data_IF_576431806573
#
_entry.id   IF_576431806573
#
_cell.length_a   1.000
_cell.length_b   1.000
_cell.length_c   1.000
_cell.angle_alpha   90.00
_cell.angle_beta   90.00
_cell.angle_gamma   90.00
#
_symmetry.space_group_name_H-M   'P 1'
#
loop_
_entity.id
_entity.type
_entity.pdbx_description
1 polymer ?
#
# COMPACT_ATOMS: atom_id res chain seq x y z
N UNK A 1 -9.93 21.27 -6.14
CA UNK A 1 -9.85 19.51 -5.67
C UNK A 1 -10.09 19.44 -4.22
N UNK A 2 -10.54 18.87 -3.67
CA UNK A 2 -10.04 18.89 -1.96
C UNK A 2 -9.99 17.22 -1.69
N UNK A 3 -9.01 16.71 -1.03
CA UNK A 3 -8.69 15.40 -0.73
C UNK A 3 -9.12 14.99 0.33
N UNK A 4 -10.09 13.70 0.52
CA UNK A 4 -10.26 12.77 2.19
C UNK A 4 -9.92 12.26 1.93
N UNK A 5 -8.74 12.18 3.07
CA UNK A 5 -7.67 10.33 3.53
C UNK A 5 -9.02 10.06 4.72
N UNK A 6 -9.01 8.87 4.76
CA UNK A 6 -9.92 8.00 5.91
C UNK A 6 -9.05 6.79 6.05
N UNK A 7 -8.77 6.35 7.56
CA UNK A 7 -7.49 4.95 7.77
C UNK A 7 -8.76 4.47 8.54
N UNK A 8 -8.95 3.18 8.21
CA UNK A 8 -9.49 1.85 8.88
C UNK A 8 -8.58 0.73 9.12
N UNK A 9 -8.61 0.65 10.68
CA UNK A 9 -7.35 -0.50 10.99
C UNK A 9 -8.32 -2.02 11.27
N UNK A 10 -7.62 -2.69 10.35
CA UNK A 10 -8.58 -4.01 11.07
C UNK A 10 -7.71 -5.12 10.63
N UNK A 11 -8.11 -6.58 11.39
CA UNK A 11 -7.82 -7.93 10.95
C UNK A 11 -6.86 -8.01 12.21
N UNK A 12 -6.36 -9.11 12.54
CA UNK A 12 -5.65 -9.71 13.73
C UNK A 12 -4.29 -9.57 13.69
N UNK A 13 -3.65 -8.48 12.57
CA UNK A 13 -2.05 -7.72 12.86
C UNK A 13 -2.37 -6.29 12.31
N UNK A 14 -3.42 -6.25 12.69
CA UNK A 14 -4.07 -4.40 12.69
C UNK A 14 -3.46 -4.03 11.31
N UNK A 15 -3.80 -3.73 10.31
CA UNK A 15 -3.54 -4.04 9.10
C UNK A 15 -4.18 -2.23 8.83
N UNK A 16 -3.62 -1.13 8.06
CA UNK A 16 -4.30 -0.04 8.08
C UNK A 16 -4.85 -0.09 6.36
N UNK A 17 -5.98 0.03 6.19
CA UNK A 17 -6.72 -0.13 5.11
C UNK A 17 -6.87 1.63 4.60
N UNK A 18 -6.91 1.91 4.01
CA UNK A 18 -6.95 3.47 3.23
C UNK A 18 -7.81 3.74 2.24
N UNK A 19 -9.01 4.73 2.46
CA UNK A 19 -9.67 5.13 1.26
C UNK A 19 -9.02 6.45 1.23
N UNK A 20 -8.73 7.23 -0.18
CA UNK A 20 -8.42 8.29 -0.69
C UNK A 20 -9.64 8.80 -1.77
N UNK A 21 -10.29 9.68 -0.95
CA UNK A 21 -11.49 10.47 -1.96
C UNK A 21 -11.18 12.26 -2.31
N UNK A 22 -11.80 11.68 -3.43
CA UNK A 22 -11.89 13.10 -4.32
C UNK A 22 -13.00 13.71 -3.87
N UNK A 23 -13.53 14.58 -2.86
CA UNK A 23 -14.87 15.07 -2.11
C UNK A 23 -15.80 15.92 -3.10
N UNK A 24 -14.98 16.05 -4.65
CA UNK A 24 -16.18 16.73 -5.62
C UNK A 24 -16.94 15.91 -6.23
N UNK A 25 -15.70 14.94 -6.97
CA UNK A 25 -16.14 13.82 -7.56
C UNK A 25 -16.94 12.69 -7.19
N UNK A 26 -16.83 12.82 -5.73
CA UNK A 26 -16.87 11.21 -4.89
C UNK A 26 -16.46 10.00 -5.23
N UNK A 27 -15.18 9.95 -6.19
CA UNK A 27 -14.59 9.19 -6.50
C UNK A 27 -13.60 8.57 -5.28
N UNK A 28 -12.94 7.44 -5.17
CA UNK A 28 -12.28 6.78 -4.04
C UNK A 28 -11.70 5.74 -4.36
N UNK A 29 -10.21 5.98 -3.84
CA UNK A 29 -9.06 4.17 -4.41
C UNK A 29 -9.09 4.05 -3.02
N UNK A 30 -9.16 2.28 -2.73
CA UNK A 30 -8.71 1.48 -1.78
C UNK A 30 -7.67 1.16 -1.87
N UNK A 31 -7.14 1.00 -0.46
CA UNK A 31 -5.66 0.63 -0.55
C UNK A 31 -5.42 -0.49 0.45
N UNK A 32 -5.03 -1.49 0.08
CA UNK A 32 -4.69 -3.03 1.06
C UNK A 32 -6.11 -3.30 1.87
N UNK A 33 -7.13 -4.00 0.82
CA UNK A 33 -8.53 -4.52 1.95
C UNK A 33 -8.07 -5.30 2.54
N UNK A 34 -7.47 -5.70 3.81
CA UNK A 34 -7.00 -6.78 4.23
C UNK A 34 -7.36 -7.43 5.40
N UNK A 35 -8.85 -6.98 5.17
CA UNK A 35 -9.16 -7.29 6.64
C UNK A 35 -11.31 -6.84 6.36
N UNK A 36 -12.25 -7.79 6.97
CA UNK A 36 -13.72 -7.46 7.16
C UNK A 36 -14.34 -6.43 5.68
N UNK A 37 -14.38 -7.39 4.49
CA UNK A 37 -15.24 -6.54 3.04
C UNK A 37 -16.18 -5.60 3.82
N UNK A 38 -16.99 -6.38 4.86
CA UNK A 38 -18.62 -5.96 4.73
C UNK A 38 -18.53 -4.58 5.19
N UNK A 39 -17.09 -4.43 6.36
CA UNK A 39 -17.07 -3.31 6.97
C UNK A 39 -16.48 -2.36 6.32
N UNK A 40 -15.44 -2.51 5.45
CA UNK A 40 -14.88 -1.49 3.74
C UNK A 40 -15.98 -0.92 3.02
N UNK A 41 -17.27 -1.92 2.39
CA UNK A 41 -17.92 -1.65 1.90
C UNK A 41 -18.69 -0.45 2.33
N UNK A 42 -19.65 -1.04 3.95
CA UNK A 42 -20.10 0.17 4.70
C UNK A 42 -19.46 1.30 4.73
N UNK A 43 -18.20 1.18 4.94
CA UNK A 43 -17.35 2.51 4.85
C UNK A 43 -17.82 3.40 4.04
N UNK A 44 -17.39 2.60 2.80
CA UNK A 44 -16.90 2.98 1.68
C UNK A 44 -18.67 3.73 1.22
N UNK A 45 -19.47 2.96 1.15
CA UNK A 45 -21.27 3.63 1.00
C UNK A 45 -21.85 4.87 1.81
N UNK A 46 -21.87 4.15 3.06
CA UNK A 46 -22.51 4.99 4.16
C UNK A 46 -21.92 5.94 5.20
N UNK A 47 -20.41 6.17 5.59
CA UNK A 47 -19.65 6.77 6.27
C UNK A 47 -19.27 7.81 5.30
N UNK A 48 -18.26 7.50 3.82
CA UNK A 48 -17.83 8.10 2.82
C UNK A 48 -18.58 8.60 2.21
N UNK A 49 -19.76 7.76 2.04
CA UNK A 49 -20.81 8.44 0.28
C UNK A 49 -19.70 8.30 -0.56
N UNK A 50 -18.76 7.67 -1.18
CA UNK A 50 -17.64 7.68 -1.63
C UNK A 50 -17.80 6.53 -3.11
N UNK A 51 -17.83 6.70 -4.31
CA UNK A 51 -17.90 5.56 -5.30
C UNK A 51 -16.20 5.04 -5.79
N UNK A 52 -15.68 4.01 -4.97
CA UNK A 52 -14.73 3.20 -4.96
C UNK A 52 -14.44 3.08 -6.82
N UNK A 53 -13.13 3.75 -7.19
CA UNK A 53 -12.80 3.11 -8.74
C UNK A 53 -11.54 2.48 -9.14
N UNK A 54 -10.83 2.09 -7.87
CA UNK A 54 -9.84 1.33 -7.83
C UNK A 54 -9.62 0.60 -6.79
N UNK A 55 -8.98 -0.81 -6.97
CA UNK A 55 -8.27 -1.05 -5.58
C UNK A 55 -6.86 -1.10 -5.92
N UNK A 56 -5.92 -0.78 -4.48
CA UNK A 56 -4.36 -0.88 -5.09
C UNK A 56 -4.08 -1.57 -4.06
N UNK A 57 -2.96 -2.76 -4.17
CA UNK A 57 -2.80 -3.55 -3.35
C UNK A 57 -1.11 -3.33 -3.14
N UNK A 58 0.13 -2.82 -1.74
CA UNK A 58 0.86 -2.27 -2.13
C UNK A 58 2.07 -3.74 -1.97
N UNK A 59 1.44 -4.90 -1.37
CA UNK A 59 2.29 -6.16 -1.79
C UNK A 59 1.02 -7.21 -1.66
N UNK A 60 1.16 -8.70 -1.61
CA UNK A 60 0.21 -9.51 -1.63
C UNK A 60 0.31 -10.63 -0.11
N UNK A 61 0.77 -9.92 1.15
CA UNK A 61 0.87 -10.65 2.08
C UNK A 61 -0.61 -10.75 2.94
N UNK A 62 -1.44 -11.82 3.08
CA UNK A 62 -2.78 -11.78 3.49
C UNK A 62 -3.65 -10.59 4.39
N UNK A 63 -2.94 -10.10 4.71
CA UNK A 63 -3.40 -8.97 6.13
C UNK A 63 -3.89 -7.84 5.11
N UNK A 64 -3.04 -7.68 3.78
CA UNK A 64 -3.34 -6.70 2.82
C UNK A 64 -4.62 -7.53 1.75
N UNK A 65 -4.85 -8.44 1.68
CA UNK A 65 -5.47 -8.66 0.20
C UNK A 65 -6.76 -9.35 0.71
N UNK A 66 -6.68 -10.15 1.71
CA UNK A 66 -8.01 -11.17 2.52
C UNK A 66 -9.34 -10.37 2.31
N UNK A 67 -9.41 -9.30 1.97
CA UNK A 67 -10.99 -8.78 1.32
C UNK A 67 -10.57 -8.35 -0.30
N UNK A 68 -9.61 -8.01 -0.46
CA UNK A 68 -9.73 -7.45 -1.95
C UNK A 68 -10.27 -7.66 -3.17
N UNK A 69 -10.94 -8.98 -3.07
CA UNK A 69 -11.76 -9.60 -4.12
C UNK A 69 -13.22 -9.37 -4.03
N UNK A 70 -13.70 -9.59 -2.79
CA UNK A 70 -15.14 -9.46 -2.40
C UNK A 70 -15.11 -7.55 -2.52
N UNK A 71 -14.78 -6.99 -2.14
CA UNK A 71 -14.58 -5.48 -2.23
C UNK A 71 -14.57 -5.15 -3.58
N UNK A 72 -13.89 -5.44 -4.60
CA UNK A 72 -13.32 -5.36 -6.01
C UNK A 72 -14.79 -5.36 -6.81
N UNK A 73 -15.29 -7.21 -6.62
CA UNK A 73 -16.39 -7.37 -6.75
C UNK A 73 -17.63 -6.75 -6.84
N UNK A 74 -17.43 -6.27 -5.60
CA UNK A 74 -19.03 -5.93 -4.74
C UNK A 74 -19.24 -3.83 -5.82
N UNK A 75 -17.83 -3.45 -5.78
CA UNK A 75 -18.31 -2.11 -6.42
C UNK A 75 -17.35 -2.20 -8.07
N UNK A 76 -17.59 -3.77 -8.65
CA UNK A 76 -17.30 -3.75 -9.91
C UNK A 76 -16.03 -3.19 -10.51
N UNK A 77 -14.95 -3.10 -9.85
CA UNK A 77 -13.42 -1.87 -10.13
C UNK A 77 -12.54 -3.26 -10.41
N UNK A 78 -11.69 -2.90 -10.85
CA UNK A 78 -10.31 -3.57 -10.93
C UNK A 78 -9.41 -3.56 -10.13
N UNK A 79 -8.52 -4.37 -9.24
CA UNK A 79 -7.58 -4.77 -8.85
C UNK A 79 -6.07 -4.34 -9.21
N UNK A 80 -4.92 -3.57 -9.17
CA UNK A 80 -4.25 -3.37 -9.28
C UNK A 80 -2.83 -3.76 -8.27
N UNK A 81 -1.72 -4.60 -8.90
CA UNK A 81 -0.61 -5.00 -8.15
C UNK A 81 0.23 -4.89 -9.28
N UNK A 82 1.87 -4.99 -8.21
CA UNK A 82 2.92 -4.88 -9.00
C UNK A 82 3.02 -6.15 -9.45
N UNK A 83 3.48 -6.25 -11.09
CA UNK A 83 3.44 -7.36 -11.58
C UNK A 83 4.55 -8.90 -10.89
N UNK A 84 5.36 -8.20 -10.52
CA UNK A 84 6.72 -8.87 -9.92
C UNK A 84 5.67 -9.79 -8.56
N UNK A 85 4.98 -9.13 -7.87
CA UNK A 85 3.87 -9.93 -7.08
C UNK A 85 3.51 -10.75 -7.66
N UNK A 86 2.87 -10.95 -8.64
CA UNK A 86 1.69 -12.26 -9.10
C UNK A 86 1.97 -13.53 -8.78
N UNK A 87 3.35 -14.17 -8.56
CA UNK A 87 3.67 -15.59 -7.66
C UNK A 87 2.98 -15.89 -6.16
N UNK A 88 3.82 -14.51 -5.72
CA UNK A 88 2.92 -14.63 -4.07
C UNK A 88 1.31 -14.37 -4.12
N UNK A 89 0.57 -13.36 -4.67
CA UNK A 89 -0.79 -12.91 -4.68
C UNK A 89 -1.54 -14.72 -5.29
N UNK A 90 -0.89 -15.31 -6.13
CA UNK A 90 -1.51 -16.85 -6.32
C UNK A 90 -1.22 -18.07 -5.51
N UNK A 91 -0.59 -17.58 -4.79
CA UNK A 91 0.35 -18.75 -3.71
C UNK A 91 0.11 -18.79 -1.93
N UNK A 92 -1.31 -19.46 -1.36
CA UNK A 92 -1.64 -19.13 -0.24
C UNK A 92 -0.22 -19.46 0.65
N UNK A 93 1.27 -20.41 0.29
CA UNK A 93 1.70 -20.62 1.10
C UNK A 93 3.33 -19.35 1.01
N UNK A 94 3.32 -18.60 -0.10
CA UNK A 94 3.79 -17.77 -0.17
C UNK A 94 3.46 -16.29 0.92
N UNK A 95 2.06 -16.24 0.13
CA UNK A 95 1.47 -14.79 0.97
C UNK A 95 0.96 -15.50 2.30
N UNK A 96 1.11 -16.47 2.68
CA UNK A 96 1.28 -16.48 4.30
C UNK A 96 -0.87 -16.59 5.06
N UNK A 97 -1.39 -16.81 4.25
CA UNK A 97 -2.76 -17.04 4.16
C UNK A 97 -3.17 -18.53 4.53
N UNK A 98 -2.26 -19.57 4.49
CA UNK A 98 -2.02 -21.01 4.61
C UNK A 98 -1.54 -21.26 5.80
N UNK A 99 -0.97 -20.67 6.40
CA UNK A 99 -0.24 -20.07 8.08
C UNK A 99 -1.69 -20.24 9.01
N UNK A 100 -2.53 -19.29 8.54
CA UNK A 100 -3.80 -19.16 9.27
C UNK A 100 -4.95 -19.55 9.01
N UNK A 101 -4.79 -21.18 8.42
CA UNK A 101 -5.90 -21.72 7.75
C UNK A 101 -6.85 -21.18 6.41
N UNK A 102 -5.96 -20.22 5.57
CA UNK A 102 -7.24 -19.66 4.76
C UNK A 102 -6.36 -20.17 3.09
N UNK A 103 -6.75 -20.03 2.14
CA UNK A 103 -6.44 -20.28 0.67
C UNK A 103 -6.73 -18.95 -0.05
N UNK A 104 -6.55 -17.85 0.34
CA UNK A 104 -6.33 -16.82 0.05
C UNK A 104 -5.86 -16.69 -1.76
N UNK A 105 -6.19 -16.12 -2.59
CA UNK A 105 -5.54 -16.28 -3.67
C UNK A 105 -5.88 -15.13 -4.83
N UNK A 106 -5.52 -13.66 -5.38
CA UNK A 106 -5.41 -13.15 -6.34
C UNK A 106 -4.73 -13.03 -7.61
N UNK A 107 -5.77 -13.65 -8.51
CA UNK A 107 -4.85 -14.36 -9.42
C UNK A 107 -5.59 -13.49 -10.95
N UNK A 108 -6.68 -12.47 -10.91
CA UNK A 108 -7.22 -11.70 -11.74
C UNK A 108 -6.64 -9.86 -11.28
N UNK A 109 -5.67 -9.43 -11.67
CA UNK A 109 -5.71 -8.10 -11.63
C UNK A 109 -4.60 -7.59 -12.55
N UNK A 110 -5.20 -5.64 -12.38
CA UNK A 110 -4.00 -5.40 -13.63
C UNK A 110 -2.86 -5.27 -13.11
N UNK A 111 -1.81 -5.87 -14.09
CA UNK A 111 -0.26 -5.93 -13.62
C UNK A 111 -0.25 -4.19 -13.85
N UNK A 112 1.03 -3.67 -12.82
CA UNK A 112 1.50 -2.44 -13.03
C UNK A 112 3.09 -2.71 -12.81
N UNK A 113 3.30 -1.13 -13.51
CA UNK A 113 5.61 -1.82 -13.54
C UNK A 113 6.25 -0.68 -12.56
N UNK A 114 7.28 -0.65 -12.25
CA UNK A 114 7.86 0.16 -11.41
C UNK A 114 7.85 1.78 -12.21
N UNK A 115 7.82 2.52 -11.96
CA UNK A 115 7.64 4.12 -12.60
C UNK A 115 6.62 4.15 -13.33
N UNK A 116 5.78 3.31 -12.98
CA UNK A 116 4.57 3.37 -13.88
C UNK A 116 3.51 5.08 -13.33
N UNK A 117 2.96 5.53 -14.48
CA UNK A 117 1.69 6.54 -13.95
C UNK A 117 0.15 6.01 -13.74
N UNK A 118 -0.69 6.10 -13.01
CA UNK A 118 -1.66 5.92 -13.03
C UNK A 118 -2.69 6.95 -13.00
N UNK A 119 -3.92 6.61 -13.08
CA UNK A 119 -4.73 8.23 -13.62
C UNK A 119 -5.73 7.67 -12.83
N UNK A 120 -6.24 8.15 -11.07
CA UNK A 120 -7.29 7.80 -10.73
C UNK A 120 -7.79 9.39 -9.91
N UNK A 121 -8.75 9.30 -8.95
CA UNK A 121 -9.00 10.96 -8.66
C UNK A 121 -8.42 12.37 -9.13
N UNK A 122 -8.77 12.67 -10.88
CA UNK A 122 -7.54 13.37 -11.29
C UNK A 122 -6.01 13.51 -11.10
N UNK A 123 -5.66 12.77 -10.33
CA UNK A 123 -4.45 12.50 -9.69
C UNK A 123 -3.51 11.46 -10.19
N UNK A 124 -2.20 12.33 -10.62
CA UNK A 124 -1.31 11.38 -10.73
C UNK A 124 -0.01 10.13 -10.04
N UNK A 125 -0.63 9.41 -9.84
CA UNK A 125 -0.29 7.89 -8.92
C UNK A 125 1.36 7.71 -9.58
N UNK A 126 1.93 7.58 -9.23
CA UNK A 126 3.33 6.81 -9.12
C UNK A 126 3.69 5.48 -8.85
N UNK A 127 3.99 4.50 -9.19
CA UNK A 127 4.09 3.28 -8.77
C UNK A 127 5.75 3.38 -8.54
N UNK A 128 6.15 2.81 -7.30
CA UNK A 128 7.96 3.20 -7.10
C UNK A 128 7.56 1.64 -6.48
N UNK A 129 8.34 0.34 -7.04
CA UNK A 129 8.94 -1.00 -6.77
C UNK A 129 9.75 -0.61 -5.60
N UNK A 130 9.37 -1.28 -4.31
CA UNK A 130 10.54 -1.08 -3.47
C UNK A 130 10.36 -2.47 -3.02
N UNK A 131 11.40 -3.66 -3.28
CA UNK A 131 11.11 -5.08 -3.34
C UNK A 131 11.56 -5.29 -1.83
N UNK A 132 11.73 -6.20 -1.42
CA UNK A 132 12.61 -6.68 -0.39
C UNK A 132 11.43 -7.24 1.24
N UNK A 133 10.36 -6.58 1.59
CA UNK A 133 9.23 -6.62 2.90
C UNK A 133 8.74 -8.47 1.49
N UNK A 134 8.47 -8.11 0.53
CA UNK A 134 8.28 -9.31 -0.44
C UNK A 134 8.76 -8.71 -1.57
N UNK A 135 9.44 -9.88 -2.92
CA UNK A 135 9.67 -9.53 -3.96
C UNK A 135 8.92 -8.41 -5.08
N UNK A 136 7.77 -8.17 -4.94
CA UNK A 136 7.07 -7.16 -5.96
C UNK A 136 6.09 -6.25 -4.62
N UNK A 137 6.99 -6.04 -3.55
CA UNK A 137 6.02 -4.77 -2.71
C UNK A 137 6.27 -3.62 -3.64
N UNK A 138 5.21 -2.47 -3.60
CA UNK A 138 5.17 -1.41 -4.11
C UNK A 138 4.96 -0.05 -2.85
N UNK A 139 4.96 0.81 -3.14
CA UNK A 139 4.43 2.11 -2.77
C UNK A 139 4.06 2.92 -3.89
N UNK A 140 2.74 3.56 -3.60
CA UNK A 140 2.08 4.36 -4.60
C UNK A 140 2.18 5.88 -3.83
N UNK A 141 2.72 6.70 -4.69
CA UNK A 141 3.28 8.20 -4.71
C UNK A 141 2.04 9.36 -5.51
N UNK A 142 1.80 10.46 -4.78
CA UNK A 142 1.46 11.05 -5.54
C UNK A 142 2.04 12.81 -5.05
N UNK A 143 2.88 12.96 -6.19
CA UNK A 143 3.44 14.21 -5.75
C UNK A 143 2.92 15.65 -5.52
N UNK A 144 1.50 15.59 -6.72
CA UNK A 144 0.70 16.60 -6.70
C UNK A 144 -0.74 16.48 -5.83
N UNK A 145 -1.21 17.13 -4.99
CA UNK A 145 -2.45 16.79 -3.97
C UNK A 145 -3.17 18.60 -4.41
N UNK A 146 -2.76 19.52 -4.32
CA UNK A 146 -2.68 20.31 -4.15
C UNK A 146 -2.57 21.33 -2.66
N UNK A 147 -1.72 20.33 -2.07
CA UNK A 147 -1.75 20.11 -0.27
C UNK A 147 0.14 19.32 -0.56
N UNK A 148 0.38 18.76 0.95
CA UNK A 148 1.25 17.84 0.88
C UNK A 148 1.36 16.61 -0.01
N UNK A 149 2.54 15.85 -0.74
CA UNK A 149 2.92 14.95 -1.36
C UNK A 149 2.02 14.06 -0.58
N UNK A 150 1.83 12.53 -1.27
CA UNK A 150 1.25 11.66 -0.13
C UNK A 150 1.61 10.11 -1.02
N UNK A 151 2.40 9.42 0.32
CA UNK A 151 3.29 8.01 0.02
C UNK A 151 2.58 7.02 0.50
N UNK A 152 1.92 5.98 0.23
CA UNK A 152 1.30 4.77 0.77
C UNK A 152 2.48 3.78 0.67
N UNK A 153 3.21 3.62 1.65
CA UNK A 153 4.48 2.63 1.99
C UNK A 153 3.79 1.03 1.72
N UNK A 154 2.90 0.59 1.97
CA UNK A 154 2.66 -0.48 2.74
C UNK A 154 3.73 -1.00 3.44
N UNK A 155 4.46 -1.96 3.74
CA UNK A 155 5.15 -2.62 4.60
C UNK A 155 6.78 -2.35 4.16
N UNK A 156 6.59 -1.60 3.37
CA UNK A 156 8.37 -0.81 3.31
C UNK A 156 8.97 0.34 4.02
N UNK A 157 8.07 0.85 4.21
CA UNK A 157 8.73 2.00 5.58
C UNK A 157 7.32 2.18 6.30
N UNK A 158 7.87 2.38 8.11
CA UNK A 158 6.83 2.35 8.83
C UNK A 158 7.59 4.24 9.63
N UNK A 159 6.79 4.44 10.71
CA UNK A 159 7.51 5.27 11.31
C UNK A 159 8.67 4.52 11.94
N UNK A 160 9.70 5.34 11.97
CA UNK A 160 10.95 5.20 12.58
C UNK A 160 11.48 3.53 12.90
N UNK A 161 10.76 3.08 11.49
CA UNK A 161 11.19 2.10 11.49
C UNK A 161 10.62 1.00 9.89
N UNK A 162 11.12 -0.31 9.39
CA UNK A 162 10.89 -0.96 8.32
C UNK A 162 10.26 -1.93 7.96
N UNK A 163 9.45 -2.69 7.34
CA UNK A 163 9.02 -4.03 7.14
C UNK A 163 10.50 -5.14 7.31
N UNK A 164 9.63 -5.86 7.91
CA UNK A 164 10.40 -7.57 7.92
C UNK A 164 10.88 -8.09 6.76
N UNK A 165 11.87 -8.70 6.54
CA UNK A 165 12.30 -9.49 5.64
C UNK A 165 12.67 -11.21 5.51
N UNK A 166 11.98 -11.49 6.13
CA UNK A 166 12.44 -12.98 6.67
C UNK A 166 11.29 -13.84 6.44
N UNK A 167 10.59 -13.64 5.72
CA UNK A 167 9.36 -14.26 4.72
C UNK A 167 9.35 -14.41 3.29
N UNK A 168 8.51 -15.24 2.40
CA UNK A 168 9.04 -15.76 1.06
C UNK A 168 9.37 -14.65 0.71
N UNK A 169 10.20 -14.53 -0.39
CA UNK A 169 10.77 -13.62 -1.59
C UNK A 169 11.60 -12.29 -0.81
N UNK A 170 11.57 -12.05 0.70
CA UNK A 170 12.18 -11.17 1.56
C UNK A 170 13.72 -10.87 1.23
N UNK A 171 13.90 -10.08 1.35
CA UNK A 171 15.27 -9.48 1.38
C UNK A 171 15.98 -8.02 1.67
N UNK A 172 16.37 -7.90 2.48
CA UNK A 172 16.80 -6.50 3.92
C UNK A 172 17.66 -5.89 2.83
N UNK A 173 18.62 -6.21 1.97
CA UNK A 173 19.65 -5.47 1.05
C UNK A 173 18.39 -4.49 0.13
N UNK A 174 17.71 -5.17 -0.59
CA UNK A 174 16.90 -4.62 -1.96
C UNK A 174 15.80 -3.92 -0.70
N UNK A 175 15.59 -3.89 0.57
CA UNK A 175 14.68 -3.02 1.11
C UNK A 175 15.26 -2.00 1.59
N UNK A 176 16.40 -1.91 2.13
CA UNK A 176 16.96 -0.54 2.53
C UNK A 176 17.36 0.11 1.33
N UNK A 177 17.67 -0.89 0.28
CA UNK A 177 18.42 -0.07 -0.78
C UNK A 177 17.06 0.89 -1.52
N UNK A 178 15.65 0.58 -1.98
CA UNK A 178 14.94 0.69 -2.12
C UNK A 178 14.21 2.27 -1.48
N UNK A 179 14.11 1.75 0.16
CA UNK A 179 14.09 2.91 1.35
C UNK A 179 15.19 4.42 1.22
N UNK A 180 16.22 3.72 1.11
CA UNK A 180 17.96 5.33 0.59
C UNK A 180 17.48 5.65 -0.30
N UNK A 181 17.31 5.10 -1.47
CA UNK A 181 17.67 5.40 -2.93
C UNK A 181 16.57 5.95 -3.83
N UNK A 182 15.04 5.22 -3.16
CA UNK A 182 13.66 6.09 -3.72
C UNK A 182 12.65 6.39 -3.15
N UNK A 183 12.39 6.09 -1.31
CA UNK A 183 11.86 7.22 -0.32
C UNK A 183 12.52 8.06 0.07
N UNK A 184 13.58 8.00 1.14
CA UNK A 184 13.97 8.65 1.34
C UNK A 184 14.47 10.28 0.27
N UNK A 185 14.57 9.97 -0.46
CA UNK A 185 14.90 10.96 -1.60
C UNK A 185 13.56 11.84 -1.84
N UNK A 186 12.32 11.55 -1.81
CA UNK A 186 11.04 12.52 -2.24
C UNK A 186 10.98 13.92 -1.27
N UNK A 187 10.13 14.63 -1.16
CA UNK A 187 10.13 15.63 -0.96
C UNK A 187 9.77 15.11 0.52
N UNK A 188 10.63 16.24 1.71
CA UNK A 188 10.24 16.33 3.01
C UNK A 188 9.19 16.18 3.86
N UNK A 189 8.22 17.04 3.16
CA UNK A 189 6.70 17.34 3.52
C UNK A 189 5.77 16.23 2.89
N UNK A 190 6.46 15.22 2.35
CA UNK A 190 5.32 13.56 1.91
C UNK A 190 5.15 13.33 2.86
N UNK A 191 4.23 13.05 3.28
CA UNK A 191 3.17 12.42 4.19
C UNK A 191 3.39 10.94 4.09
N UNK A 192 3.61 10.11 4.85
CA UNK A 192 3.69 8.33 5.00
C UNK A 192 2.78 7.71 5.16
N UNK A 193 1.76 6.91 5.11
CA UNK A 193 0.69 6.42 5.14
C UNK A 193 1.32 5.10 5.36
N UNK A 194 1.59 3.89 6.12
CA UNK A 194 2.45 2.69 5.83
C UNK A 194 1.11 1.96 6.40
N UNK A 195 1.56 0.46 5.81
CA UNK A 195 0.83 -0.98 6.38
C UNK A 195 -0.12 -0.85 7.26
N UNK A 196 1.11 -0.46 8.74
CA UNK A 196 0.75 -0.92 10.29
C UNK A 196 1.15 0.56 10.92
N UNK A 197 0.45 0.82 12.32
CA UNK A 197 1.13 1.58 12.51
C UNK A 197 0.65 3.31 12.35
N UNK A 198 1.36 4.32 12.84
CA UNK A 198 1.09 5.28 12.71
C UNK A 198 1.80 5.97 11.71
N UNK A 199 0.78 7.22 10.61
CA UNK A 199 1.70 8.19 10.10
C UNK A 199 3.03 8.71 10.49
N UNK A 200 3.14 9.04 9.06
CA UNK A 200 4.96 9.62 9.64
C UNK A 200 5.39 10.71 8.09
N UNK A 201 6.23 10.91 8.29
CA UNK A 201 6.88 11.99 7.21
C UNK A 201 8.11 11.58 6.28
N UNK A 202 8.25 11.73 5.06
CA UNK A 202 10.34 11.90 4.94
C UNK A 202 10.43 12.37 5.67
N UNK A 203 10.32 13.68 6.12
CA UNK A 203 11.77 14.40 7.15
C UNK A 203 11.83 13.75 7.82
N UNK A 204 10.73 13.43 8.99
CA UNK A 204 10.92 12.37 10.34
C UNK A 204 11.95 11.59 9.71
N UNK A 205 11.80 10.36 8.81
CA UNK A 205 12.24 9.29 8.25
C UNK A 205 13.76 9.57 8.28
N UNK A 206 13.93 10.60 7.74
CA UNK A 206 15.64 11.07 7.29
C UNK A 206 16.21 10.91 7.98
N UNK A 207 15.68 11.65 9.59
CA UNK A 207 16.10 11.69 10.82
C UNK A 207 16.22 10.75 11.89
N UNK A 208 15.16 9.64 11.92
CA UNK A 208 15.05 8.72 13.03
C UNK A 208 15.08 7.34 12.30
N UNK A 209 14.90 7.00 11.25
CA UNK A 209 14.89 5.79 10.66
C UNK A 209 16.14 5.04 10.96
N UNK A 210 16.47 3.94 11.20
CA UNK A 210 17.38 3.22 11.21
C UNK A 210 17.84 2.77 9.65
N UNK A 211 17.00 2.75 8.83
CA UNK A 211 16.89 2.53 7.80
C UNK A 211 17.75 3.54 6.71
N UNK A 212 17.91 5.11 7.26
CA UNK A 212 18.58 6.11 7.02
C UNK A 212 19.98 5.97 6.98
N UNK A 213 20.69 5.06 8.23
CA UNK A 213 22.07 5.06 8.51
C UNK A 213 22.66 3.56 8.24
N UNK A 214 21.78 2.87 7.97
CA UNK A 214 22.13 1.31 7.75
C UNK A 214 23.01 1.34 6.29
N UNK A 215 24.42 0.76 6.79
CA UNK A 215 25.24 0.80 5.18
C UNK A 215 25.80 1.83 4.84
N UNK A 216 25.89 3.06 5.72
CA UNK A 216 26.50 4.36 5.38
C UNK A 216 27.95 4.06 5.86
N UNK A 217 28.50 3.28 7.08
CA UNK A 217 29.61 2.66 7.53
C UNK A 217 30.94 1.77 6.84
N UNK A 218 30.60 1.84 5.16
CA UNK A 218 31.77 1.59 4.68
C UNK A 218 32.66 2.77 4.05
#
# INVERSE_FOLDING_TARGET
MELKLTKYTAGVVQTNIYFLKNTETGECVILDPGANASKIIEIAEKQLKAQPVAVLLTHGHFDHIMAAREVAEHFGVKIYALEAERELLGDPQMNLSASFGMEICITKFVPVQDGEHLDFLDLDWQVIATPGHTGGSCCYYIGKTGAEPILFSGDTLFRESYGRTDFPTGSERLLLAGIQGKLLVLPENTKVYPGHEGETTIENEKKYNPAAFLGRLC
#
